data_IF_356963879763
#
_entry.id   IF_356963879763
#
_cell.length_a   1.000
_cell.length_b   1.000
_cell.length_c   1.000
_cell.angle_alpha   90.00
_cell.angle_beta   90.00
_cell.angle_gamma   90.00
#
_symmetry.space_group_name_H-M   'P 1'
#
loop_
_entity.id
_entity.type
_entity.pdbx_description
1 polymer ?
#
# COMPACT_ATOMS: atom_id res chain seq x y z
N UNK A 1 -11.63 4.32 -8.44
CA UNK A 1 -11.37 2.92 -8.17
C UNK A 1 -12.68 2.99 -6.68
N UNK A 2 -12.44 3.53 -5.98
CA UNK A 2 -12.94 3.60 -4.72
C UNK A 2 -14.76 4.15 -4.76
N UNK A 3 -14.43 5.00 -5.89
CA UNK A 3 -15.75 5.88 -6.32
C UNK A 3 -16.90 5.09 -6.19
N UNK A 4 -17.28 4.05 -7.08
CA UNK A 4 -18.41 3.18 -7.20
C UNK A 4 -18.38 2.15 -6.29
N UNK A 5 -17.59 1.87 -5.32
CA UNK A 5 -18.12 1.03 -4.04
C UNK A 5 -18.60 1.90 -3.19
N UNK A 6 -17.82 3.28 -2.63
CA UNK A 6 -18.16 4.01 -1.73
C UNK A 6 -19.52 4.81 -2.30
N UNK A 7 -19.98 5.20 -3.74
CA UNK A 7 -21.37 5.20 -3.92
C UNK A 7 -22.12 4.04 -3.41
N UNK A 8 -22.05 3.05 -3.71
CA UNK A 8 -22.85 1.73 -3.85
C UNK A 8 -22.93 1.68 -2.38
N UNK A 9 -22.03 1.90 -1.17
CA UNK A 9 -22.16 1.89 0.49
C UNK A 9 -23.14 2.79 0.43
N UNK A 10 -23.57 4.07 0.02
CA UNK A 10 -24.28 5.03 0.41
C UNK A 10 -25.73 5.08 0.21
N UNK A 11 -25.89 4.14 -0.89
CA UNK A 11 -26.97 3.48 -1.74
C UNK A 11 -27.26 2.26 -0.75
N UNK A 12 -26.74 1.71 0.05
CA UNK A 12 -27.23 0.76 0.65
C UNK A 12 -27.56 1.39 1.91
N UNK A 13 -26.64 2.47 2.66
CA UNK A 13 -26.81 2.84 3.98
C UNK A 13 -27.91 3.96 4.07
N UNK A 14 -28.59 4.68 2.62
CA UNK A 14 -30.25 5.28 2.83
C UNK A 14 -31.09 4.06 2.76
N UNK A 15 -30.90 3.38 1.85
CA UNK A 15 -31.97 1.85 1.82
C UNK A 15 -32.32 1.17 3.55
N UNK A 16 -31.26 1.36 4.29
CA UNK A 16 -30.84 0.68 5.43
C UNK A 16 -31.52 1.51 6.38
N UNK A 17 -31.50 2.99 5.97
CA UNK A 17 -31.90 4.18 7.11
C UNK A 17 -33.40 4.51 6.32
N UNK A 18 -34.14 4.24 5.39
CA UNK A 18 -35.16 4.27 4.86
C UNK A 18 -36.20 3.35 5.43
N UNK A 19 -35.27 1.87 5.64
CA UNK A 19 -36.24 0.75 6.24
C UNK A 19 -36.31 1.25 7.67
N UNK A 20 -35.07 1.35 8.56
CA UNK A 20 -35.26 1.79 9.80
C UNK A 20 -36.42 2.82 10.44
N UNK A 21 -36.47 4.20 9.76
CA UNK A 21 -37.53 4.64 9.97
C UNK A 21 -38.84 4.06 9.76
N UNK A 22 -38.91 3.17 8.60
CA UNK A 22 -40.15 2.84 8.58
C UNK A 22 -40.85 1.43 9.45
N UNK A 23 -39.38 0.34 9.97
CA UNK A 23 -40.06 0.29 11.29
C UNK A 23 -40.43 0.71 12.23
N UNK A 24 -39.57 2.03 12.42
CA UNK A 24 -40.41 2.65 13.70
C UNK A 24 -41.22 3.17 13.63
N UNK A 25 -41.42 3.64 12.85
CA UNK A 25 -43.35 4.00 12.16
C UNK A 25 -44.12 3.19 12.61
N UNK A 26 -43.75 1.62 11.81
CA UNK A 26 -45.05 1.31 12.31
C UNK A 26 -44.85 -0.11 13.81
N UNK A 27 -43.55 0.64 14.58
CA UNK A 27 -43.88 0.53 16.10
C UNK A 27 -44.28 1.44 16.58
N UNK A 28 -44.54 2.67 16.30
CA UNK A 28 -45.08 4.38 16.96
C UNK A 28 -46.54 3.59 16.53
N UNK A 29 -47.11 3.20 15.50
CA UNK A 29 -48.70 3.48 14.78
C UNK A 29 -49.54 2.57 15.73
N UNK A 30 -48.55 1.02 15.72
CA UNK A 30 -49.81 -0.13 16.70
C UNK A 30 -50.59 0.54 18.03
N UNK A 31 -49.06 1.09 19.14
CA UNK A 31 -50.19 1.54 20.07
C UNK A 31 -50.59 2.66 20.11
N UNK A 32 -50.45 4.10 19.32
CA UNK A 32 -51.37 4.53 18.95
C UNK A 32 -52.52 4.42 18.61
N UNK A 33 -52.91 3.24 17.79
CA UNK A 33 -54.11 2.96 17.39
C UNK A 33 -54.93 2.18 18.60
N UNK A 34 -53.89 1.67 19.57
CA UNK A 34 -54.68 0.71 20.96
C UNK A 34 -54.89 2.57 21.88
N UNK A 35 -53.95 3.15 21.70
CA UNK A 35 -54.50 4.50 22.67
C UNK A 35 -55.71 5.04 22.04
N UNK A 36 -55.85 5.65 20.53
CA UNK A 36 -56.92 5.69 20.22
C UNK A 36 -58.70 5.35 20.50
N UNK A 37 -58.54 3.64 21.08
CA UNK A 37 -59.44 2.81 21.92
C UNK A 37 -59.47 3.38 23.41
N UNK A 38 -58.79 3.62 23.63
CA UNK A 38 -58.97 3.97 25.32
C UNK A 38 -58.98 5.49 25.48
N UNK A 39 -59.89 6.60 24.41
CA UNK A 39 -60.22 7.51 24.84
C UNK A 39 -61.96 7.34 24.85
N UNK A 40 -62.33 7.97 26.31
CA UNK A 40 -63.69 8.39 26.50
C UNK A 40 -64.56 9.19 25.53
N UNK A 41 -65.22 9.05 24.54
CA UNK A 41 -65.72 9.27 23.43
C UNK A 41 -66.26 8.72 22.34
N UNK A 42 -66.09 7.46 21.88
CA UNK A 42 -66.09 6.85 20.87
C UNK A 42 -67.60 5.64 21.29
N UNK A 43 -68.15 5.88 22.84
CA UNK A 43 -69.07 5.15 23.15
C UNK A 43 -70.52 4.58 22.72
N UNK A 44 -70.70 4.62 21.00
CA UNK A 44 -71.95 4.02 20.58
C UNK A 44 -71.16 2.39 20.00
N UNK A 45 -72.00 1.33 20.87
CA UNK A 45 -71.56 -0.10 20.73
C UNK A 45 -71.07 -0.71 19.53
N UNK A 46 -71.43 0.20 18.36
CA UNK A 46 -71.76 -0.21 16.88
C UNK A 46 -70.65 0.52 15.88
N UNK A 47 -69.65 1.63 17.01
CA UNK A 47 -68.49 2.13 16.65
C UNK A 47 -67.36 1.37 17.38
N UNK A 48 -67.62 0.65 18.66
CA UNK A 48 -66.75 -0.07 18.99
C UNK A 48 -66.14 -1.28 18.23
N UNK A 49 -67.09 -2.30 18.15
CA UNK A 49 -66.84 -3.14 16.75
C UNK A 49 -66.45 -3.17 15.89
N UNK A 50 -66.53 -1.76 14.83
CA UNK A 50 -66.13 -1.54 13.78
C UNK A 50 -64.95 -1.37 13.96
N UNK A 51 -64.53 -0.36 14.95
CA UNK A 51 -62.99 -0.25 15.27
C UNK A 51 -62.14 -1.15 15.60
N UNK A 52 -62.73 -2.06 16.59
CA UNK A 52 -61.89 -3.25 17.06
C UNK A 52 -61.52 -4.26 15.89
N UNK A 53 -62.40 -4.50 14.97
CA UNK A 53 -62.15 -5.20 13.54
C UNK A 53 -61.04 -3.76 12.73
N UNK A 54 -61.15 -3.08 12.08
CA UNK A 54 -60.35 -1.93 11.71
C UNK A 54 -58.34 -1.96 12.84
N UNK A 55 -58.68 -1.78 13.89
CA UNK A 55 -57.44 -1.67 14.47
C UNK A 55 -56.76 -3.47 14.87
N UNK A 56 -57.39 -4.78 14.91
CA UNK A 56 -56.95 -5.82 14.43
C UNK A 56 -56.49 -6.02 13.30
N UNK A 57 -57.18 -5.51 12.30
CA UNK A 57 -56.93 -5.76 10.60
C UNK A 57 -55.21 -5.10 10.38
N UNK A 58 -55.46 -3.43 10.81
CA UNK A 58 -54.07 -2.56 10.72
C UNK A 58 -52.96 -3.55 11.72
N UNK A 59 -53.20 -3.75 12.54
CA UNK A 59 -52.24 -4.55 13.75
C UNK A 59 -51.40 -5.74 13.09
N UNK A 60 -52.35 -6.46 12.34
CA UNK A 60 -51.86 -7.64 11.71
C UNK A 60 -51.51 -7.30 9.76
N UNK A 61 -51.47 -6.18 9.77
CA UNK A 61 -51.09 -5.72 8.36
C UNK A 61 -49.45 -4.92 8.86
N UNK A 62 -49.75 -3.87 9.91
CA UNK A 62 -48.70 -3.40 10.67
C UNK A 62 -47.38 -4.51 10.94
N UNK A 63 -47.85 -5.64 11.40
CA UNK A 63 -46.80 -7.11 11.77
C UNK A 63 -46.17 -7.58 11.05
N UNK A 64 -47.33 -7.95 9.51
CA UNK A 64 -46.77 -8.36 8.35
C UNK A 64 -45.88 -7.12 7.53
N UNK A 65 -45.95 -6.33 7.49
CA UNK A 65 -45.31 -5.16 6.83
C UNK A 65 -43.69 -4.86 7.80
N UNK A 66 -43.46 -5.12 8.80
CA UNK A 66 -42.60 -5.02 9.87
C UNK A 66 -41.63 -6.20 10.05
N UNK A 67 -42.24 -7.65 9.95
CA UNK A 67 -41.43 -8.82 9.64
C UNK A 67 -40.73 -8.34 8.36
N UNK A 68 -41.21 -7.81 7.32
CA UNK A 68 -40.95 -8.37 6.17
C UNK A 68 -39.70 -7.05 5.51
N UNK A 69 -40.07 -5.83 6.59
CA UNK A 69 -38.64 -4.39 6.99
C UNK A 69 -37.75 -5.52 6.98
N UNK A 70 -38.04 -6.29 8.66
CA UNK A 70 -36.41 -6.84 9.37
C UNK A 70 -35.94 -7.59 8.60
N UNK A 71 -36.65 -8.58 7.90
CA UNK A 71 -36.19 -9.55 7.05
C UNK A 71 -35.15 -8.79 5.61
N UNK A 72 -35.59 -7.70 5.03
CA UNK A 72 -35.24 -7.03 4.18
C UNK A 72 -33.73 -6.39 5.10
N UNK A 73 -34.00 -5.66 5.89
CA UNK A 73 -32.62 -5.33 7.06
C UNK A 73 -31.89 -6.37 6.52
N UNK A 74 -31.95 -7.80 6.99
CA UNK A 74 -30.84 -8.22 7.41
C UNK A 74 -30.28 -8.79 5.64
N UNK A 75 -31.29 -8.85 4.62
CA UNK A 75 -30.06 -9.27 3.99
C UNK A 75 -29.66 -8.12 3.13
N UNK A 76 -30.01 -6.76 3.22
CA UNK A 76 -29.32 -5.61 2.76
C UNK A 76 -28.18 -5.75 3.54
N UNK A 77 -28.23 -5.75 4.92
CA UNK A 77 -27.01 -5.64 5.95
C UNK A 77 -25.68 -7.30 5.40
N UNK A 78 -26.21 -8.36 5.03
CA UNK A 78 -25.76 -9.12 4.34
C UNK A 78 -25.20 -9.49 2.92
N UNK A 79 -25.83 -8.56 2.12
CA UNK A 79 -24.98 -8.28 0.98
C UNK A 79 -24.12 -7.09 0.74
N UNK A 80 -24.28 -6.21 1.74
CA UNK A 80 -23.46 -4.94 1.86
C UNK A 80 -22.22 -5.60 2.66
N UNK A 81 -21.93 -6.47 3.59
CA UNK A 81 -21.05 -6.99 4.32
C UNK A 81 -20.03 -8.05 3.19
N UNK A 82 -20.87 -9.09 2.60
CA UNK A 82 -20.49 -10.19 1.27
C UNK A 82 -19.30 -9.32 0.15
N UNK A 83 -20.24 -7.66 -0.14
CA UNK A 83 -19.76 -6.93 -1.20
C UNK A 83 -18.43 -6.50 -0.63
N UNK A 84 -18.40 -5.85 0.48
CA UNK A 84 -17.36 -5.41 1.37
C UNK A 84 -16.06 -6.60 1.70
N UNK A 85 -16.43 -7.57 1.69
CA UNK A 85 -15.74 -8.95 1.53
C UNK A 85 -15.18 -9.27 0.43
N UNK A 86 -16.03 -9.37 -0.28
CA UNK A 86 -15.05 -9.26 -1.89
C UNK A 86 -14.27 -8.59 -2.20
N UNK A 87 -14.91 -7.04 -2.30
CA UNK A 87 -14.12 -5.65 -2.22
C UNK A 87 -12.66 -5.66 -1.75
N UNK A 88 -12.78 -5.99 -0.43
CA UNK A 88 -11.43 -5.80 0.04
C UNK A 88 -10.01 -7.16 -0.28
N UNK A 89 -10.99 -8.19 -0.48
CA UNK A 89 -9.93 -9.45 -1.32
C UNK A 89 -9.71 -8.91 -2.87
N UNK A 90 -10.44 -8.26 -3.41
CA UNK A 90 -10.39 -7.60 -4.61
C UNK A 90 -8.91 -7.08 -4.43
N UNK A 91 -9.18 -5.73 -3.78
CA UNK A 91 -7.93 -4.72 -3.24
C UNK A 91 -6.63 -5.80 -2.96
N UNK A 92 -6.81 -6.54 -2.13
CA UNK A 92 -5.56 -7.43 -1.63
C UNK A 92 -5.16 -8.26 -2.65
N UNK A 93 -5.79 -8.47 -3.82
CA UNK A 93 -5.60 -8.95 -4.78
C UNK A 93 -5.04 -8.38 -6.22
N UNK A 94 -5.35 -7.38 -5.97
CA UNK A 94 -4.64 -5.90 -6.72
C UNK A 94 -3.34 -5.58 -5.80
N UNK A 95 -3.42 -5.79 -4.55
CA UNK A 95 -2.13 -5.41 -3.66
C UNK A 95 -0.84 -6.63 -4.23
N UNK A 96 -1.20 -7.66 -4.40
CA UNK A 96 -0.18 -8.82 -4.53
C UNK A 96 0.05 -8.88 -5.94
N UNK A 97 -0.68 -8.30 -6.88
CA UNK A 97 -0.10 -8.33 -8.03
C UNK A 97 0.97 -7.23 -8.00
N UNK A 98 0.67 -6.26 -7.59
CA UNK A 98 1.37 -4.92 -7.45
C UNK A 98 2.71 -5.31 -6.40
N UNK A 99 2.69 -6.12 -5.75
CA UNK A 99 3.81 -6.95 -4.83
C UNK A 99 4.77 -7.51 -5.99
N UNK A 100 4.00 -8.71 -6.70
CA UNK A 100 4.74 -9.35 -7.58
C UNK A 100 5.51 -8.46 -8.83
N UNK A 101 4.77 -7.62 -9.21
CA UNK A 101 5.28 -6.72 -10.34
C UNK A 101 6.36 -5.68 -9.88
N UNK A 102 6.44 -5.21 -8.85
CA UNK A 102 7.47 -4.82 -7.84
C UNK A 102 8.68 -5.88 -7.58
N UNK A 103 8.78 -7.03 -7.34
CA UNK A 103 9.60 -8.31 -6.92
C UNK A 103 10.47 -8.38 -8.54
N UNK A 104 9.56 -8.40 -9.58
CA UNK A 104 9.77 -8.84 -11.19
C UNK A 104 10.84 -7.49 -11.33
N UNK A 105 10.47 -6.16 -11.09
CA UNK A 105 10.93 -4.84 -11.69
C UNK A 105 12.75 -5.02 -10.92
N UNK A 106 12.25 -5.46 -9.61
CA UNK A 106 13.67 -5.19 -8.77
C UNK A 106 14.75 -5.98 -9.14
N UNK A 107 14.01 -7.12 -9.62
CA UNK A 107 14.64 -8.66 -10.12
C UNK A 107 15.85 -7.80 -11.61
N UNK A 108 15.27 -7.20 -12.10
CA UNK A 108 15.48 -7.18 -13.64
C UNK A 108 16.54 -5.95 -13.43
N UNK A 109 16.13 -4.98 -12.23
CA UNK A 109 17.11 -3.63 -12.43
C UNK A 109 18.28 -4.16 -11.73
N UNK A 110 18.16 -5.21 -10.49
CA UNK A 110 19.29 -5.14 -10.02
C UNK A 110 20.68 -6.13 -10.53
N UNK A 111 19.88 -7.07 -11.96
CA UNK A 111 20.72 -7.62 -12.41
C UNK A 111 20.97 -6.49 -13.96
N UNK A 112 20.11 -5.60 -13.77
CA UNK A 112 20.26 -4.64 -15.18
C UNK A 112 21.50 -3.49 -15.14
N UNK A 113 21.04 -3.21 -13.78
CA UNK A 113 21.65 -1.97 -13.53
C UNK A 113 23.72 -2.32 -13.37
N UNK A 114 24.36 -2.80 -13.02
CA UNK A 114 25.82 -3.38 -12.94
C UNK A 114 26.03 -3.63 -14.24
N UNK A 115 25.29 -4.46 -14.91
CA UNK A 115 25.83 -4.70 -16.83
C UNK A 115 25.44 -3.11 -17.44
N UNK A 116 24.64 -2.50 -17.54
CA UNK A 116 24.33 -1.37 -17.92
C UNK A 116 25.66 -0.61 -17.63
N UNK A 117 26.02 -0.33 -16.64
CA UNK A 117 27.22 0.84 -16.01
C UNK A 117 28.25 -0.02 -16.49
N UNK A 118 28.80 -0.89 -16.72
CA UNK A 118 29.95 -1.91 -17.67
C UNK A 118 30.09 -1.54 -18.83
N UNK A 119 28.87 -1.64 -19.48
CA UNK A 119 28.60 -1.28 -20.67
C UNK A 119 28.76 0.20 -21.06
N UNK A 120 28.58 1.44 -20.38
CA UNK A 120 28.85 2.67 -20.65
C UNK A 120 30.28 2.94 -20.69
N UNK A 121 31.27 2.57 -19.90
CA UNK A 121 32.20 2.53 -19.64
C UNK A 121 33.28 1.93 -20.91
N UNK A 122 32.40 0.40 -21.66
CA UNK A 122 33.14 0.07 -22.70
C UNK A 122 33.03 1.18 -24.26
N UNK A 123 31.88 1.74 -23.77
CA UNK A 123 31.49 2.82 -24.34
C UNK A 123 32.61 3.79 -24.49
N UNK A 124 33.48 3.87 -23.47
CA UNK A 124 34.31 5.21 -23.71
C UNK A 124 35.47 5.02 -24.75
N UNK A 125 35.82 6.00 -25.24
CA UNK A 125 36.99 5.70 -26.27
C UNK A 125 38.78 5.95 -25.69
N UNK A 126 38.60 5.63 -24.55
CA UNK A 126 39.90 5.48 -24.05
C UNK A 126 40.32 4.00 -23.36
N UNK A 127 39.35 3.17 -23.51
CA UNK A 127 39.52 1.43 -23.55
C UNK A 127 39.69 0.72 -24.91
N UNK A 128 39.04 1.51 -26.29
CA UNK A 128 38.57 1.57 -27.09
C UNK A 128 39.29 1.58 -28.43
N UNK A 129 40.66 2.36 -28.50
CA UNK A 129 41.07 3.54 -29.24
C UNK A 129 42.96 2.94 -28.60
N UNK A 130 43.36 1.56 -29.82
CA UNK A 130 45.09 1.59 -30.12
C UNK A 130 45.16 3.03 -30.72
N UNK A 131 45.70 3.85 -29.88
CA UNK A 131 46.66 5.02 -30.87
C UNK A 131 48.07 4.12 -31.66
N UNK A 132 47.64 4.20 -32.82
CA UNK A 132 49.00 4.34 -33.30
C UNK A 132 50.12 5.45 -32.78
N UNK A 133 51.05 5.17 -32.33
CA UNK A 133 52.54 5.92 -32.70
C UNK A 133 52.67 7.35 -31.32
N UNK A 134 52.34 7.24 -30.62
CA UNK A 134 52.78 7.97 -29.48
C UNK A 134 52.65 7.53 -27.69
N UNK A 135 53.71 7.78 -27.20
CA UNK A 135 54.27 7.69 -25.82
C UNK A 135 52.87 6.62 -25.19
N UNK A 136 53.43 5.59 -24.81
CA UNK A 136 52.41 4.82 -24.07
C UNK A 136 51.93 4.79 -21.95
N UNK A 137 51.19 5.66 -22.36
CA UNK A 137 50.35 5.17 -20.88
C UNK A 137 49.85 3.41 -20.93
N UNK A 138 50.46 2.55 -20.30
CA UNK A 138 50.19 1.36 -20.49
C UNK A 138 48.44 1.45 -19.60
N UNK A 139 47.18 0.83 -19.97
CA UNK A 139 46.11 0.70 -18.73
C UNK A 139 46.36 -0.16 -18.20
N UNK A 140 46.61 0.63 -16.93
CA UNK A 140 46.39 -0.75 -15.56
C UNK A 140 45.75 -1.92 -15.58
N UNK A 141 46.45 -3.16 -15.83
CA UNK A 141 45.64 -4.52 -16.22
C UNK A 141 45.15 -4.26 -14.44
N UNK A 142 45.63 -3.86 -13.45
CA UNK A 142 44.68 -3.57 -12.38
C UNK A 142 42.93 -3.08 -12.26
N UNK A 143 42.83 -2.14 -13.16
CA UNK A 143 41.55 -1.77 -13.61
C UNK A 143 40.82 -2.18 -14.20
N UNK A 144 41.33 -3.03 -15.57
CA UNK A 144 40.49 -3.98 -16.30
C UNK A 144 40.00 -5.16 -15.37
N UNK A 145 41.01 -5.78 -14.38
CA UNK A 145 40.82 -6.83 -13.63
C UNK A 145 39.80 -6.01 -12.71
N UNK A 146 39.97 -5.13 -11.87
CA UNK A 146 38.61 -5.15 -10.81
C UNK A 146 37.77 -4.66 -11.65
N UNK A 147 37.66 -4.30 -13.08
CA UNK A 147 36.28 -3.52 -13.90
C UNK A 147 35.44 -5.15 -13.81
N UNK A 148 35.65 -6.25 -13.74
CA UNK A 148 35.37 -7.36 -14.11
C UNK A 148 34.99 -7.91 -13.03
N UNK A 149 35.91 -8.04 -12.25
CA UNK A 149 35.80 -8.98 -10.89
C UNK A 149 34.67 -8.09 -9.83
N UNK A 150 34.36 -6.54 -9.79
CA UNK A 150 33.20 -6.25 -9.00
C UNK A 150 32.04 -6.34 -9.31
N UNK A 151 31.75 -6.45 -10.49
CA UNK A 151 30.16 -6.76 -10.92
C UNK A 151 30.07 -8.00 -10.80
N UNK A 152 31.28 -9.02 -11.08
CA UNK A 152 30.82 -10.43 -10.62
C UNK A 152 31.12 -10.50 -9.29
N UNK A 153 31.50 -10.26 -7.99
CA UNK A 153 31.28 -10.07 -6.99
C UNK A 153 29.95 -9.17 -6.12
N UNK A 154 29.57 -8.73 -6.83
CA UNK A 154 28.05 -7.77 -6.70
C UNK A 154 26.93 -8.75 -7.13
N UNK A 155 27.52 -9.31 -8.64
CA UNK A 155 26.24 -10.45 -8.54
C UNK A 155 26.24 -11.85 -7.42
N UNK A 156 27.50 -12.13 -7.27
CA UNK A 156 27.93 -13.16 -6.25
C UNK A 156 27.20 -12.73 -4.89
N UNK A 157 26.97 -11.34 -4.73
CA UNK A 157 26.31 -11.25 -3.41
C UNK A 157 24.87 -10.84 -3.41
N UNK A 158 24.31 -10.59 -4.76
CA UNK A 158 22.77 -10.47 -4.96
C UNK A 158 22.53 -11.95 -4.63
N UNK A 159 22.87 -12.69 -5.06
CA UNK A 159 22.83 -14.00 -5.54
C UNK A 159 22.87 -14.86 -4.06
N UNK A 160 23.84 -14.36 -3.65
CA UNK A 160 23.95 -14.72 -2.00
C UNK A 160 22.79 -14.78 -0.91
N UNK A 161 22.89 -13.35 -1.10
CA UNK A 161 21.26 -12.43 -0.18
C UNK A 161 20.49 -13.45 -0.48
N UNK A 162 19.66 -13.57 -2.30
CA UNK A 162 18.55 -14.02 -2.36
C UNK A 162 18.36 -15.10 -2.09
N UNK A 163 19.55 -16.28 -1.91
CA UNK A 163 19.64 -17.77 -1.67
C UNK A 163 19.45 -17.87 -0.01
N UNK A 164 19.89 -17.21 0.74
CA UNK A 164 19.82 -16.89 2.22
C UNK A 164 18.55 -16.38 2.94
N UNK A 165 17.88 -15.20 1.71
CA UNK A 165 16.28 -15.06 2.23
C UNK A 165 15.49 -16.36 1.57
N UNK A 166 15.31 -16.75 0.27
CA UNK A 166 14.70 -18.00 0.08
C UNK A 166 14.70 -18.86 0.73
N UNK A 167 16.26 -19.05 1.52
CA UNK A 167 15.74 -20.56 2.66
C UNK A 167 15.40 -20.15 4.50
N UNK A 168 14.63 -19.35 4.03
CA UNK A 168 14.92 -18.47 5.48
C UNK A 168 13.22 -17.65 5.47
N UNK A 169 12.08 -18.10 5.61
CA UNK A 169 10.86 -17.53 5.29
C UNK A 169 10.68 -16.51 6.37
N UNK A 170 11.37 -14.89 6.16
CA UNK A 170 11.31 -13.79 7.06
C UNK A 170 11.99 -12.49 6.21
N UNK A 171 10.83 -12.00 6.33
CA UNK A 171 11.61 -10.59 5.69
C UNK A 171 12.25 -9.76 6.73
N UNK A 172 12.29 -10.13 8.01
CA UNK A 172 12.93 -9.44 9.09
C UNK A 172 14.56 -10.02 8.70
N UNK A 173 14.80 -11.26 8.32
CA UNK A 173 16.42 -11.92 7.97
C UNK A 173 16.79 -10.63 7.12
N UNK A 174 15.91 -10.71 6.16
CA UNK A 174 16.67 -9.34 4.81
C UNK A 174 16.84 -8.44 5.65
N UNK A 175 16.36 -7.51 6.28
CA UNK A 175 16.42 -6.40 7.00
C UNK A 175 17.90 -6.20 7.92
N UNK A 176 17.67 -7.79 8.39
CA UNK A 176 18.99 -7.68 9.26
C UNK A 176 20.25 -7.82 8.73
N UNK A 177 20.44 -8.79 7.76
CA UNK A 177 21.30 -8.99 7.03
C UNK A 177 21.69 -7.53 5.86
N UNK A 178 20.40 -6.49 5.79
CA UNK A 178 21.17 -5.49 4.81
C UNK A 178 21.47 -4.24 5.73
N UNK A 179 20.82 -4.60 7.22
CA UNK A 179 21.28 -3.76 8.38
C UNK A 179 22.98 -3.44 8.63
N UNK A 180 23.46 -5.39 9.03
CA UNK A 180 24.43 -5.47 8.66
C UNK A 180 25.70 -5.54 7.85
N UNK A 181 25.12 -5.23 6.55
CA UNK A 181 26.32 -4.88 5.23
C UNK A 181 26.08 -3.40 5.33
N UNK A 182 25.07 -2.65 5.46
CA UNK A 182 24.94 -0.89 5.93
C UNK A 182 26.20 -0.65 6.63
N UNK A 183 25.91 -1.19 7.86
CA UNK A 183 26.92 -0.63 9.08
C UNK A 183 28.63 -1.02 8.63
N UNK A 184 28.76 -2.46 8.40
CA UNK A 184 29.92 -2.34 7.54
C UNK A 184 30.62 -1.35 6.48
N UNK A 185 29.65 -1.18 5.43
CA UNK A 185 30.05 -0.17 4.57
C UNK A 185 29.98 0.80 4.66
N UNK A 186 28.91 1.34 5.66
CA UNK A 186 29.37 2.68 6.08
C UNK A 186 30.11 2.98 7.39
N UNK A 187 31.60 2.15 7.62
CA UNK A 187 32.30 2.06 8.55
C UNK A 187 33.66 2.02 7.89
N UNK A 188 33.50 1.30 6.73
CA UNK A 188 34.77 1.71 5.76
C UNK A 188 34.72 2.95 5.31
N UNK A 189 33.45 3.52 4.65
CA UNK A 189 33.30 5.02 4.08
C UNK A 189 33.77 5.66 4.80
N UNK A 190 34.02 5.38 6.45
CA UNK A 190 34.10 6.43 7.18
C UNK A 190 35.45 6.76 7.43
N UNK A 191 35.95 5.06 7.78
CA UNK A 191 37.85 4.93 8.21
C UNK A 191 38.22 5.51 6.80
N UNK A 192 37.63 5.27 5.09
CA UNK A 192 38.15 5.92 4.11
C UNK A 192 38.16 8.03 3.80
N UNK A 193 36.94 7.72 4.95
CA UNK A 193 37.02 9.19 4.31
C UNK A 193 37.79 9.88 5.44
N UNK A 194 38.46 9.48 7.30
CA UNK A 194 39.25 9.88 8.08
C UNK A 194 40.42 9.91 7.09
N UNK A 195 41.26 8.80 6.05
CA UNK A 195 41.93 8.97 5.85
C UNK A 195 42.48 9.73 4.56
N UNK A 196 41.63 10.58 4.32
CA UNK A 196 41.63 11.85 2.99
C UNK A 196 42.97 12.60 3.83
N UNK A 197 44.23 13.02 3.37
CA UNK A 197 45.22 14.12 3.81
C UNK A 197 44.64 15.36 3.39
N UNK A 198 44.47 16.16 5.15
CA UNK A 198 44.36 17.18 4.88
C UNK A 198 45.15 18.24 4.16
N UNK A 199 44.94 18.94 2.94
CA UNK A 199 45.47 19.48 2.01
C UNK A 199 46.44 20.76 2.88
N UNK A 200 47.38 21.34 2.90
CA UNK A 200 48.12 22.17 3.70
C UNK A 200 47.71 23.43 3.08
N UNK A 201 46.56 24.65 4.10
CA UNK A 201 46.22 25.55 4.31
C UNK A 201 47.84 26.22 3.65
N UNK A 202 47.47 26.96 1.92
CA UNK A 202 48.88 27.36 1.46
C UNK A 202 48.80 29.00 2.25
N UNK A 203 49.78 29.08 3.36
CA UNK A 203 50.12 30.54 3.70
C UNK A 203 50.42 31.23 2.58
N UNK A 204 49.57 32.54 2.42
CA UNK A 204 49.83 33.90 1.78
C UNK A 204 51.04 35.19 2.00
N UNK A 205 51.80 34.23 2.03
CA UNK A 205 53.50 34.95 2.41
C UNK A 205 53.27 36.05 1.49
N UNK A 206 53.34 37.78 2.61
CA UNK A 206 53.76 38.63 1.64
C UNK A 206 55.19 38.49 1.52
N UNK A 207 55.10 39.29 0.52
CA UNK A 207 56.70 39.75 -0.09
C UNK A 207 57.46 40.88 0.83
N UNK A 208 58.60 41.04 0.89
CA UNK A 208 59.27 42.35 1.17
C UNK A 208 60.49 41.62 0.32
N UNK A 209 60.86 43.05 -0.26
CA UNK A 209 61.97 43.36 -0.83
C UNK A 209 62.66 44.36 -0.81
N UNK A 210 63.28 45.21 -0.34
CA UNK A 210 64.33 46.45 -0.28
C UNK A 210 64.45 47.06 -1.62
N UNK A 211 64.96 48.20 -1.59
CA UNK A 211 65.14 48.87 -2.83
C UNK A 211 66.85 47.85 -3.44
N UNK A 212 67.30 48.09 -4.81
CA UNK A 212 68.42 49.02 -4.97
C UNK A 212 68.23 49.52 -6.92
#
# INVERSE_FOLDING_TARGET
>A
MFDQSFDRSKDYFVALQLLRIVDEWLDEIVPSLKELRMKPGLTHTEAEENLDAAIRFMTGRAGAVQNRVRRKVEQINSLRDGLFSATSLRESTKAMALNQAIYVFTVVTVLFTPVSFLATFWALPFLNNPKEGSGVVSEPSAFRNSFIVMPLLTYALVIGVAWAVGKRNSGRALLDLLREYWGKSWSLMRSAWTSRPQLPWRYRGSSPYPEA
#
